data_IF_044662899903
#
_entry.id   IF_044662899903
#
_cell.length_a   1.000
_cell.length_b   1.000
_cell.length_c   1.000
_cell.angle_alpha   90.00
_cell.angle_beta   90.00
_cell.angle_gamma   90.00
#
_symmetry.space_group_name_H-M   'P 1'
#
loop_
_entity.id
_entity.type
_entity.pdbx_description
1 polymer ?
#
# COMPACT_ATOMS: atom_id res chain seq x y z
N UNK A 1 -42.65 49.30 57.05
CA UNK A 1 -43.53 47.84 55.90
C UNK A 1 -42.07 48.19 55.08
N UNK A 2 -41.13 47.04 54.98
CA UNK A 2 -39.97 46.94 53.64
C UNK A 2 -40.17 45.56 52.95
N UNK A 3 -40.55 45.56 51.78
CA UNK A 3 -41.14 44.26 50.93
C UNK A 3 -39.37 44.25 50.22
N UNK A 4 -38.77 43.08 50.97
CA UNK A 4 -37.37 42.29 50.40
C UNK A 4 -37.72 41.74 49.44
N UNK A 5 -36.89 42.21 47.98
CA UNK A 5 -37.28 41.61 47.04
C UNK A 5 -35.80 40.25 46.88
N UNK A 6 -36.36 39.36 46.39
CA UNK A 6 -35.34 38.38 46.24
C UNK A 6 -35.33 38.26 44.94
N UNK A 7 -33.52 38.45 44.60
CA UNK A 7 -33.42 38.32 42.94
C UNK A 7 -32.55 36.74 43.14
N UNK A 8 -33.45 36.13 42.08
CA UNK A 8 -33.20 34.59 41.75
C UNK A 8 -31.85 34.71 40.45
N UNK A 9 -30.80 34.67 41.07
CA UNK A 9 -29.95 34.21 39.51
C UNK A 9 -30.09 32.84 39.33
N UNK A 10 -30.25 32.86 37.98
CA UNK A 10 -30.46 31.84 37.28
C UNK A 10 -28.95 31.53 36.87
N UNK A 11 -28.72 30.36 36.90
CA UNK A 11 -27.06 29.78 36.14
C UNK A 11 -27.91 29.12 35.22
N UNK A 12 -27.25 29.51 34.04
CA UNK A 12 -27.59 29.09 32.90
C UNK A 12 -25.91 28.05 32.61
N UNK A 13 -26.18 26.39 32.74
CA UNK A 13 -25.43 25.70 32.61
C UNK A 13 -25.29 25.62 30.97
N UNK A 14 -24.43 25.86 30.51
CA UNK A 14 -23.81 25.89 29.10
C UNK A 14 -23.08 24.84 28.52
N UNK A 15 -23.87 23.42 28.18
CA UNK A 15 -23.35 22.15 27.61
C UNK A 15 -22.60 22.58 26.59
N UNK A 16 -21.55 21.92 26.77
CA UNK A 16 -20.54 22.30 25.59
C UNK A 16 -20.79 20.66 24.83
N UNK A 17 -21.75 20.45 23.80
CA UNK A 17 -21.93 18.99 22.98
C UNK A 17 -20.20 19.05 22.21
N UNK A 18 -19.37 17.91 22.87
CA UNK A 18 -18.35 17.66 22.09
C UNK A 18 -18.44 16.88 20.95
N UNK A 19 -18.74 17.51 19.64
CA UNK A 19 -18.86 16.52 17.95
C UNK A 19 -17.63 16.29 18.24
N UNK A 20 -17.74 14.46 18.97
CA UNK A 20 -16.85 13.40 18.19
C UNK A 20 -16.76 13.24 16.92
N UNK A 21 -16.20 13.72 16.07
CA UNK A 21 -16.45 13.57 15.01
C UNK A 21 -15.58 12.01 14.49
N UNK A 22 -16.77 11.07 14.77
CA UNK A 22 -16.16 9.34 14.75
C UNK A 22 -15.80 9.60 13.18
N UNK A 23 -14.72 8.96 12.75
CA UNK A 23 -13.99 8.36 11.75
C UNK A 23 -14.83 7.72 11.29
N UNK A 24 -15.88 7.52 10.22
CA UNK A 24 -16.55 6.42 9.89
C UNK A 24 -15.44 5.00 9.41
N UNK A 25 -15.19 3.94 10.28
CA UNK A 25 -14.53 3.09 10.10
C UNK A 25 -14.94 2.49 8.66
N UNK A 26 -14.81 2.48 8.02
CA UNK A 26 -14.78 1.87 6.54
C UNK A 26 -16.14 0.68 6.65
N UNK A 27 -17.16 0.52 6.45
CA UNK A 27 -17.78 -0.73 6.75
C UNK A 27 -17.03 -1.56 5.54
N UNK A 28 -16.31 -2.74 5.79
CA UNK A 28 -16.26 -3.68 4.81
C UNK A 28 -17.17 -4.56 4.58
N UNK A 29 -17.49 -4.81 3.14
CA UNK A 29 -18.63 -5.40 3.03
C UNK A 29 -19.21 -7.01 3.34
N UNK A 30 -20.53 -7.61 3.70
CA UNK A 30 -20.99 -8.44 4.53
C UNK A 30 -20.13 -9.68 4.02
N UNK A 31 -19.32 -10.36 5.52
CA UNK A 31 -18.48 -11.80 4.69
C UNK A 31 -17.15 -11.80 5.58
N UNK A 32 -16.30 -10.70 6.46
CA UNK A 32 -15.50 -10.39 6.32
C UNK A 32 -15.15 -9.78 7.89
N UNK A 33 -14.27 -10.31 8.17
CA UNK A 33 -13.30 -9.64 9.74
C UNK A 33 -12.27 -9.54 9.87
N UNK A 34 -11.93 -8.54 10.74
CA UNK A 34 -10.63 -7.67 10.62
C UNK A 34 -9.96 -8.58 11.57
N UNK A 35 -9.06 -8.91 11.29
CA UNK A 35 -7.90 -9.51 12.33
C UNK A 35 -6.72 -9.31 12.34
N UNK A 36 -6.13 -8.64 11.50
CA UNK A 36 -5.05 -7.36 11.77
C UNK A 36 -5.22 -6.36 11.03
N UNK A 37 -4.76 -4.90 11.53
CA UNK A 37 -4.20 -3.77 11.51
C UNK A 37 -3.03 -3.02 11.56
N UNK A 38 -2.31 -2.58 10.52
CA UNK A 38 -1.65 -1.46 10.88
C UNK A 38 -2.10 0.02 10.91
N UNK A 39 -2.58 0.86 11.55
CA UNK A 39 -3.19 2.40 11.38
C UNK A 39 -1.53 3.44 11.35
N UNK A 40 -0.87 3.04 11.86
CA UNK A 40 0.45 3.71 11.83
C UNK A 40 0.57 5.12 12.41
N UNK A 41 -0.27 4.70 14.16
CA UNK A 41 -0.40 5.49 14.99
C UNK A 41 0.67 6.21 15.54
N UNK A 42 2.15 5.24 15.98
CA UNK A 42 3.39 5.46 16.19
C UNK A 42 3.57 6.67 15.83
N UNK A 43 4.12 7.18 16.66
CA UNK A 43 4.97 9.03 17.00
C UNK A 43 6.49 9.00 16.05
N UNK A 44 6.95 8.16 15.69
CA UNK A 44 8.38 8.32 15.70
C UNK A 44 9.08 7.29 14.93
N UNK A 45 8.10 6.09 15.18
CA UNK A 45 8.89 4.89 13.63
C UNK A 45 8.21 4.28 13.64
N UNK A 46 8.06 3.22 12.48
CA UNK A 46 7.07 1.95 12.30
C UNK A 46 7.67 0.93 13.30
N UNK A 47 6.36 0.17 13.15
CA UNK A 47 6.58 -0.90 14.34
C UNK A 47 7.85 -1.54 13.53
N UNK A 48 8.48 -2.40 14.39
CA UNK A 48 10.00 -3.26 13.98
C UNK A 48 9.65 -4.34 14.27
N UNK A 49 8.48 -4.87 14.61
CA UNK A 49 8.53 -6.41 14.79
C UNK A 49 7.55 -6.61 13.53
N UNK A 50 6.54 -5.98 12.39
CA UNK A 50 6.03 -6.15 12.03
C UNK A 50 6.60 -5.32 10.32
N UNK A 51 7.61 -4.30 10.68
CA UNK A 51 8.03 -3.95 9.35
C UNK A 51 10.04 -4.12 9.40
N UNK A 52 10.37 -4.12 8.01
CA UNK A 52 11.63 -4.02 7.69
C UNK A 52 11.82 -2.74 6.91
N UNK A 53 12.90 -1.85 6.70
CA UNK A 53 13.54 -1.29 5.71
C UNK A 53 13.97 -2.28 4.66
N UNK A 54 13.83 -1.96 3.31
CA UNK A 54 13.80 -2.67 1.84
C UNK A 54 15.59 -2.60 1.54
N UNK A 55 16.13 -3.76 1.79
CA UNK A 55 17.62 -3.20 0.94
C UNK A 55 18.08 -2.51 -0.41
N UNK A 56 18.67 -1.85 -0.31
CA UNK A 56 18.91 -1.66 -2.02
C UNK A 56 19.69 -2.92 -2.56
N UNK A 57 19.08 -3.56 -3.76
CA UNK A 57 19.26 -4.15 -5.50
C UNK A 57 19.80 -3.67 -6.22
N UNK A 58 20.10 -4.72 -7.41
CA UNK A 58 20.68 -4.13 -8.37
C UNK A 58 19.12 -3.81 -9.53
N UNK A 59 17.91 -4.01 -9.10
CA UNK A 59 17.11 -4.28 -10.01
C UNK A 59 16.12 -2.66 -10.29
N UNK A 60 16.13 -2.08 -10.86
CA UNK A 60 14.85 -0.52 -11.31
C UNK A 60 14.46 -0.56 -10.71
N UNK A 61 13.01 -1.41 -9.34
CA UNK A 61 12.79 -1.06 -8.40
C UNK A 61 13.37 -0.92 -7.49
N UNK A 62 14.68 -1.36 -6.77
CA UNK A 62 15.17 -1.49 -5.74
C UNK A 62 16.55 -0.36 -5.97
N UNK A 63 16.97 -0.12 -7.03
CA UNK A 63 18.39 0.27 -7.20
C UNK A 63 18.63 1.39 -6.00
N UNK A 64 17.24 2.40 -5.96
CA UNK A 64 17.70 3.57 -4.92
C UNK A 64 17.18 3.09 -3.92
N UNK A 65 16.94 2.28 -2.94
CA UNK A 65 16.15 1.90 -1.87
C UNK A 65 17.46 2.33 -0.71
N UNK A 66 16.96 2.63 0.08
CA UNK A 66 17.78 3.63 1.29
C UNK A 66 17.52 3.08 2.57
N UNK A 67 18.22 2.80 3.53
CA UNK A 67 17.79 2.78 5.14
C UNK A 67 18.07 3.91 5.83
N UNK A 68 18.31 5.14 4.88
CA UNK A 68 18.60 6.78 5.79
C UNK A 68 17.32 7.29 5.74
N UNK A 69 16.82 7.49 7.10
CA UNK A 69 15.91 8.57 7.73
C UNK A 69 15.19 9.31 7.11
N UNK A 70 15.75 9.88 6.15
CA UNK A 70 15.02 11.21 5.43
C UNK A 70 14.06 10.22 4.64
N UNK A 71 14.32 9.57 4.06
CA UNK A 71 13.18 8.35 3.08
C UNK A 71 12.35 8.28 4.47
N UNK A 72 11.95 8.05 5.20
CA UNK A 72 10.89 7.34 6.43
C UNK A 72 10.08 8.96 7.08
N UNK A 73 9.22 8.84 7.48
CA UNK A 73 8.70 9.44 8.54
C UNK A 73 6.87 9.23 8.93
N UNK A 74 6.93 9.49 9.93
CA UNK A 74 5.63 9.16 10.83
C UNK A 74 4.50 10.43 10.86
N UNK A 75 3.61 10.66 10.06
CA UNK A 75 3.02 12.26 10.18
C UNK A 75 1.91 11.89 9.96
N UNK A 76 0.81 12.48 11.19
CA UNK A 76 -0.51 12.77 11.30
C UNK A 76 -0.64 11.20 11.08
N UNK A 77 -0.77 10.22 11.29
CA UNK A 77 -1.01 8.81 11.13
C UNK A 77 -1.08 7.77 10.09
N UNK A 78 0.20 8.56 9.47
CA UNK A 78 0.54 7.83 8.06
C UNK A 78 2.15 7.39 8.47
N UNK A 79 2.66 6.33 7.36
CA UNK A 79 3.69 6.03 6.98
C UNK A 79 4.26 7.14 5.46
N UNK A 80 5.11 7.60 5.57
CA UNK A 80 5.49 8.38 4.94
C UNK A 80 6.75 7.88 4.25
N UNK A 81 6.66 7.54 2.70
CA UNK A 81 7.82 7.11 1.97
C UNK A 81 8.32 7.76 1.10
N UNK A 82 9.46 8.25 1.09
CA UNK A 82 10.18 9.38 0.17
C UNK A 82 11.12 8.56 -0.90
N UNK A 83 10.57 9.12 -2.22
CA UNK A 83 11.54 9.57 -2.97
C UNK A 83 12.45 11.04 -2.87
N UNK A 84 13.81 11.09 -2.76
CA UNK A 84 14.51 12.61 -2.66
C UNK A 84 15.32 12.57 -3.35
N UNK A 85 16.79 14.01 -3.64
CA UNK A 85 17.66 13.74 -3.97
C UNK A 85 18.78 12.97 -3.23
N UNK A 86 19.95 12.62 -3.46
CA UNK A 86 20.69 12.08 -2.43
C UNK A 86 21.43 13.64 -2.45
N UNK A 87 21.31 14.13 -1.69
CA UNK A 87 22.53 15.45 -1.00
C UNK A 87 22.43 14.65 0.96
N UNK A 88 21.70 13.89 1.29
CA UNK A 88 22.02 13.97 3.04
C UNK A 88 22.95 12.26 3.16
N UNK A 89 23.33 11.76 2.27
CA UNK A 89 24.13 10.67 2.61
C UNK A 89 25.41 10.78 1.40
N UNK A 90 26.49 11.61 2.27
CA UNK A 90 27.71 11.63 1.07
C UNK A 90 28.30 10.54 0.53
N UNK A 91 28.28 9.61 1.17
CA UNK A 91 29.15 8.04 1.13
C UNK A 91 28.24 7.34 0.23
N UNK A 92 27.49 7.49 -0.31
CA UNK A 92 26.38 6.73 -1.09
C UNK A 92 26.44 7.68 -2.41
N UNK A 93 26.42 6.60 -3.78
CA UNK A 93 26.59 7.86 -4.55
C UNK A 93 25.71 7.40 -5.86
N UNK A 94 24.62 6.60 -5.11
CA UNK A 94 23.41 7.15 -5.89
C UNK A 94 22.64 8.66 -6.30
N UNK A 95 22.42 9.08 -7.44
CA UNK A 95 21.84 10.33 -7.13
C UNK A 95 20.44 10.59 -6.85
N UNK A 96 19.84 9.41 -6.18
CA UNK A 96 18.48 9.28 -5.58
C UNK A 96 18.26 8.36 -4.60
N UNK A 97 17.70 8.69 -3.48
CA UNK A 97 17.39 7.78 -2.51
C UNK A 97 16.26 7.69 -2.43
N UNK A 98 15.38 6.12 -2.16
CA UNK A 98 13.86 5.72 -1.86
C UNK A 98 13.81 5.24 -0.74
N UNK A 99 12.66 5.34 0.25
CA UNK A 99 12.39 4.36 1.17
C UNK A 99 11.67 3.15 0.74
N UNK A 100 11.19 1.89 1.52
CA UNK A 100 10.24 1.11 1.42
C UNK A 100 10.26 0.23 2.52
N UNK A 101 9.29 -0.31 2.65
CA UNK A 101 9.24 -1.18 4.13
C UNK A 101 8.33 -2.75 3.40
N UNK A 102 9.08 -3.90 3.97
CA UNK A 102 8.64 -5.03 3.96
C UNK A 102 8.17 -5.88 5.35
N UNK A 103 7.38 -6.99 5.35
CA UNK A 103 6.79 -7.77 6.45
C UNK A 103 7.55 -8.90 6.08
N UNK A 104 8.70 -9.11 5.52
CA UNK A 104 9.13 -10.53 5.04
C UNK A 104 9.98 -10.96 6.63
N UNK A 105 10.00 -12.40 6.74
CA UNK A 105 10.11 -12.84 7.45
C UNK A 105 9.58 -12.16 9.11
N UNK A 106 8.50 -11.45 9.11
CA UNK A 106 7.68 -11.38 10.03
C UNK A 106 6.03 -11.53 10.27
N UNK A 107 5.65 -11.17 8.68
CA UNK A 107 3.99 -11.34 8.50
C UNK A 107 3.89 -11.50 7.27
N UNK A 108 3.29 -13.06 6.97
CA UNK A 108 2.54 -13.34 5.65
C UNK A 108 0.80 -13.28 5.85
N UNK A 109 0.24 -12.98 4.61
CA UNK A 109 -0.58 -13.32 4.04
C UNK A 109 -1.58 -14.15 3.48
N UNK A 110 -2.36 -14.63 3.62
CA UNK A 110 -3.28 -15.46 2.55
C UNK A 110 -4.50 -16.27 2.65
N UNK A 111 -5.14 -16.20 1.83
CA UNK A 111 -6.67 -17.09 2.18
C UNK A 111 -7.64 -16.02 2.66
N UNK A 112 -7.28 -14.72 2.39
CA UNK A 112 -8.05 -13.64 3.15
C UNK A 112 -8.06 -12.43 2.26
N UNK A 113 -8.62 -11.39 2.54
CA UNK A 113 -8.46 -9.81 1.76
C UNK A 113 -7.75 -8.84 2.78
N UNK A 114 -6.33 -8.55 1.54
CA UNK A 114 -5.58 -7.37 1.77
C UNK A 114 -5.84 -5.94 1.42
N UNK A 115 -6.09 -5.14 2.68
CA UNK A 115 -6.77 -3.69 1.88
C UNK A 115 -5.56 -2.54 2.01
N UNK A 116 -5.12 -1.39 1.33
CA UNK A 116 -4.21 -0.87 2.12
C UNK A 116 -5.06 1.09 1.51
N UNK A 117 -5.04 1.48 2.28
CA UNK A 117 -5.13 2.87 1.53
C UNK A 117 -4.07 3.55 1.78
N UNK A 118 -3.25 4.61 0.12
CA UNK A 118 -2.45 5.12 0.12
C UNK A 118 -3.15 6.69 -0.55
N UNK A 119 -2.07 7.75 -0.23
CA UNK A 119 -2.44 8.00 -1.09
C UNK A 119 -0.65 8.84 -1.92
N UNK A 120 -0.32 8.93 -3.27
CA UNK A 120 0.70 8.84 -3.90
C UNK A 120 0.73 10.23 -4.73
N UNK A 121 1.48 10.75 -4.19
CA UNK A 121 2.07 12.42 -4.80
C UNK A 121 2.85 12.22 -6.47
N UNK A 122 2.67 12.91 -7.17
CA UNK A 122 3.05 12.81 -8.50
C UNK A 122 4.53 13.28 -8.78
N UNK A 123 5.19 12.63 -9.30
CA UNK A 123 6.04 13.19 -9.79
C UNK A 123 6.70 12.23 -11.29
N UNK A 124 7.82 12.67 -12.43
CA UNK A 124 8.46 12.51 -13.14
C UNK A 124 9.24 11.37 -13.02
N UNK A 125 8.95 9.97 -12.83
CA UNK A 125 9.85 9.09 -12.47
C UNK A 125 9.42 8.57 -11.84
N UNK A 126 8.44 9.26 -10.61
CA UNK A 126 7.94 8.33 -9.54
C UNK A 126 7.42 6.71 -10.16
N UNK A 127 7.28 5.78 -9.49
CA UNK A 127 7.00 4.40 -9.36
C UNK A 127 6.43 3.91 -7.65
N UNK A 128 5.99 4.67 -6.99
CA UNK A 128 5.31 4.14 -6.11
C UNK A 128 4.63 2.41 -6.07
N UNK A 129 4.81 1.66 -5.39
CA UNK A 129 4.50 0.44 -5.04
C UNK A 129 3.81 -0.51 -4.26
N UNK A 130 2.45 -1.40 -4.19
CA UNK A 130 1.74 -2.24 -3.15
C UNK A 130 1.96 -3.27 -3.52
N UNK A 131 2.58 -4.06 -2.94
CA UNK A 131 2.95 -5.67 -4.19
C UNK A 131 3.06 -6.60 -3.06
N UNK A 132 3.32 -7.81 -3.39
CA UNK A 132 3.51 -9.57 -2.69
C UNK A 132 4.63 -10.27 -3.32
N UNK A 133 5.36 -10.50 -2.56
CA UNK A 133 6.26 -11.77 -2.50
C UNK A 133 6.26 -13.26 -1.82
N UNK A 134 6.25 -14.21 -2.39
CA UNK A 134 5.85 -15.13 -2.05
C UNK A 134 7.31 -15.63 -0.60
N UNK A 135 6.97 -16.22 0.58
CA UNK A 135 8.09 -15.90 1.87
C UNK A 135 9.22 -16.94 1.45
N UNK A 136 8.79 -18.03 0.70
CA UNK A 136 9.66 -18.80 0.11
C UNK A 136 9.54 -19.62 -0.87
N UNK A 137 11.02 -18.95 -2.09
CA UNK A 137 10.66 -19.51 -3.85
C UNK A 137 11.41 -18.41 -4.55
N UNK A 138 11.30 -18.63 -5.53
CA UNK A 138 11.93 -17.86 -6.70
C UNK A 138 11.20 -17.07 -7.38
N UNK A 139 11.28 -15.73 -7.89
CA UNK A 139 10.97 -15.04 -9.22
C UNK A 139 10.92 -15.39 -10.03
N UNK A 140 10.64 -15.60 -11.52
CA UNK A 140 9.02 -15.57 -11.38
C UNK A 140 8.27 -16.51 -11.26
N UNK A 141 8.95 -17.89 -10.91
CA UNK A 141 8.66 -19.27 -10.69
C UNK A 141 7.17 -19.00 -9.59
N UNK A 142 7.24 -18.56 -8.36
CA UNK A 142 6.80 -18.64 -7.06
C UNK A 142 5.68 -17.09 -7.19
N UNK A 143 5.57 -16.65 -7.78
CA UNK A 143 4.17 -15.58 -7.69
C UNK A 143 4.93 -14.16 -7.42
N UNK A 144 4.13 -13.85 -8.51
CA UNK A 144 4.28 -11.72 -7.28
C UNK A 144 2.89 -11.57 -7.67
N UNK A 145 2.31 -10.60 -6.77
CA UNK A 145 0.79 -9.54 -6.90
C UNK A 145 1.15 -8.43 -6.57
N UNK A 146 0.54 -7.88 -7.49
CA UNK A 146 1.35 -6.39 -7.83
C UNK A 146 -0.50 -5.75 -7.07
N UNK A 147 -0.63 -5.25 -5.83
CA UNK A 147 -1.93 -4.52 -5.59
C UNK A 147 -1.99 -3.71 -6.46
N UNK A 148 -0.55 -2.81 -6.87
CA UNK A 148 -1.17 -1.40 -6.92
C UNK A 148 0.57 -1.06 -7.59
N UNK A 149 0.53 -0.31 -8.58
CA UNK A 149 1.59 0.59 -9.20
C UNK A 149 1.10 1.36 -10.02
N UNK A 150 1.92 2.72 -9.55
CA UNK A 150 1.37 3.78 -10.04
C UNK A 150 2.69 4.70 -11.07
N UNK A 151 2.11 4.88 -12.39
CA UNK A 151 3.50 5.63 -13.24
C UNK A 151 3.50 7.17 -13.11
N UNK A 152 4.61 7.70 -12.85
CA UNK A 152 4.62 9.46 -12.96
C UNK A 152 3.21 10.00 -11.98
N UNK A 153 2.56 10.49 -12.68
CA UNK A 153 1.31 11.43 -12.18
C UNK A 153 0.33 11.00 -12.71
N UNK A 154 0.10 9.62 -13.40
CA UNK A 154 -1.61 8.89 -13.85
C UNK A 154 -2.33 9.00 -13.18
N UNK A 155 -3.51 8.99 -13.90
CA UNK A 155 -4.96 9.20 -13.05
C UNK A 155 -5.19 7.38 -12.83
N UNK A 156 -4.52 6.60 -12.61
CA UNK A 156 -4.72 5.19 -13.25
C UNK A 156 -4.10 4.52 -11.94
N UNK A 157 -4.10 3.09 -11.57
CA UNK A 157 -3.21 2.57 -11.18
C UNK A 157 -3.36 1.02 -11.96
N UNK A 158 -1.79 0.11 -11.85
CA UNK A 158 -1.75 -0.49 -12.55
C UNK A 158 -2.05 -1.91 -11.73
N UNK A 159 -2.64 -2.84 -12.07
CA UNK A 159 -2.69 -4.36 -10.80
C UNK A 159 -2.65 -5.64 -11.68
N UNK A 160 -1.92 -6.20 -11.34
CA UNK A 160 -0.56 -7.15 -12.08
C UNK A 160 -0.35 -8.87 -11.31
N UNK A 161 -0.32 -9.76 -11.94
CA UNK A 161 0.41 -10.67 -11.34
C UNK A 161 1.13 -11.57 -12.10
N UNK A 162 2.35 -11.65 -11.56
CA UNK A 162 3.68 -12.04 -12.37
C UNK A 162 4.20 -13.81 -11.94
N UNK A 163 4.37 -14.71 -12.88
CA UNK A 163 4.43 -16.10 -12.68
C UNK A 163 5.30 -16.58 -13.85
N UNK A 164 5.93 -18.37 -13.61
CA UNK A 164 6.22 -18.66 -14.77
C UNK A 164 5.73 -18.78 -15.92
N UNK A 165 4.00 -18.49 -15.94
CA UNK A 165 3.20 -18.72 -16.99
C UNK A 165 3.46 -17.40 -17.12
N UNK A 166 2.99 -16.19 -16.80
CA UNK A 166 2.54 -14.95 -17.30
C UNK A 166 3.81 -14.28 -17.69
N UNK A 167 5.38 -14.73 -16.90
CA UNK A 167 6.17 -13.60 -17.47
C UNK A 167 7.16 -14.59 -17.96
N UNK A 168 6.91 -15.96 -18.03
CA UNK A 168 8.64 -16.80 -18.66
C UNK A 168 7.71 -17.30 -19.82
N UNK A 169 6.81 -17.79 -19.92
CA UNK A 169 5.82 -18.35 -21.16
C UNK A 169 5.07 -17.22 -21.96
N UNK A 170 4.93 -15.98 -21.40
CA UNK A 170 4.35 -14.60 -22.26
C UNK A 170 2.68 -14.97 -22.27
N UNK A 171 2.22 -16.15 -21.24
CA UNK A 171 0.51 -16.03 -21.62
C UNK A 171 -0.06 -14.86 -20.55
N UNK A 172 -0.63 -13.82 -20.95
CA UNK A 172 -1.43 -12.81 -20.51
C UNK A 172 -2.79 -12.82 -20.11
N UNK A 173 -3.09 -13.02 -21.35
CA UNK A 173 -4.70 -12.95 -21.46
C UNK A 173 -5.64 -14.11 -21.31
N UNK A 174 -5.24 -15.15 -20.99
CA UNK A 174 -5.92 -16.41 -20.48
C UNK A 174 -5.53 -17.39 -19.10
N UNK A 175 -6.06 -16.71 -17.86
CA UNK A 175 -6.54 -15.75 -17.83
C UNK A 175 -6.05 -14.65 -17.53
N UNK A 176 -6.77 -13.54 -18.15
CA UNK A 176 -6.38 -12.33 -18.09
C UNK A 176 -5.13 -11.76 -16.58
N UNK A 177 -3.69 -11.46 -16.45
CA UNK A 177 -2.70 -11.62 -15.76
C UNK A 177 -2.34 -9.87 -15.94
N UNK A 178 -3.50 -8.91 -15.59
CA UNK A 178 -3.17 -7.65 -15.60
C UNK A 178 -4.75 -6.86 -15.87
N UNK A 179 -5.07 -5.44 -14.90
CA UNK A 179 -5.66 -4.56 -15.20
C UNK A 179 -5.09 -3.37 -14.73
N UNK A 180 -5.96 -2.03 -15.44
CA UNK A 180 -6.07 -0.84 -14.69
C UNK A 180 -6.93 -0.22 -13.83
N UNK A 181 -6.91 0.64 -13.58
CA UNK A 181 -8.55 1.31 -12.83
C UNK A 181 -7.58 2.23 -12.38
N UNK A 182 -9.37 3.36 -12.09
CA UNK A 182 -9.27 4.84 -12.46
C UNK A 182 -9.00 5.15 -10.82
N UNK A 183 -7.79 5.81 -9.99
CA UNK A 183 -7.79 6.84 -9.14
C UNK A 183 -7.99 8.27 -8.82
N UNK A 184 -8.56 8.39 -7.82
CA UNK A 184 -8.55 10.16 -7.58
C UNK A 184 -6.50 10.29 -7.26
N UNK A 185 -6.07 11.01 -8.05
CA UNK A 185 -4.46 11.08 -8.00
C UNK A 185 -4.34 12.17 -7.06
N UNK A 186 -5.41 13.12 -6.16
CA UNK A 186 -4.94 14.08 -5.24
C UNK A 186 -5.20 13.58 -3.94
N UNK A 187 -6.91 11.74 -3.85
CA UNK A 187 -6.93 11.86 -2.54
C UNK A 187 -6.23 10.89 -1.98
N UNK A 188 -6.60 9.93 -1.16
CA UNK A 188 -6.38 8.58 -0.73
C UNK A 188 -7.51 7.94 -1.41
N UNK A 189 -6.41 6.64 -1.86
CA UNK A 189 -7.75 4.96 -2.72
C UNK A 189 -7.44 4.25 -1.66
N UNK A 190 -8.35 3.17 -2.03
CA UNK A 190 -8.21 1.73 -1.20
C UNK A 190 -7.73 0.83 -2.69
N UNK A 191 -6.62 0.37 -2.14
CA UNK A 191 -6.29 -0.46 -2.86
C UNK A 191 -6.32 -2.27 -2.47
N UNK A 192 -6.89 -3.00 -3.30
CA UNK A 192 -7.00 -4.28 -2.38
C UNK A 192 -6.85 -5.44 -3.18
N UNK A 193 -6.79 -6.95 -2.49
CA UNK A 193 -6.26 -7.98 -3.02
C UNK A 193 -7.49 -8.93 -2.37
N UNK A 194 -7.99 -9.98 -2.23
CA UNK A 194 -8.76 -11.06 -1.60
C UNK A 194 -7.85 -12.34 -2.71
N UNK A 195 -7.77 -12.37 -1.70
CA UNK A 195 -6.55 -14.36 -1.94
C UNK A 195 -7.25 -15.39 -1.32
N UNK A 196 -7.53 -16.19 -2.64
CA UNK A 196 -8.60 -17.32 -2.56
C UNK A 196 -7.80 -19.05 -2.72
N UNK A 197 -7.81 -19.78 -2.55
CA UNK A 197 -7.15 -20.69 -3.00
C UNK A 197 -7.07 -21.24 -4.84
N UNK A 198 -8.18 -20.64 -5.32
CA UNK A 198 -8.14 -20.23 -6.78
C UNK A 198 -8.37 -19.44 -7.86
N UNK A 199 -8.05 -18.53 -6.82
CA UNK A 199 -8.39 -17.17 -7.45
C UNK A 199 -7.65 -16.18 -6.99
N UNK A 200 -7.48 -15.03 -7.94
CA UNK A 200 -7.22 -13.29 -7.27
C UNK A 200 -8.37 -12.91 -7.50
N UNK A 201 -8.97 -12.03 -6.63
CA UNK A 201 -9.35 -11.17 -6.99
C UNK A 201 -9.27 -9.38 -6.44
N UNK A 202 -8.89 -8.51 -7.62
CA UNK A 202 -8.43 -7.31 -6.83
C UNK A 202 -9.63 -5.65 -7.38
N UNK A 203 -9.33 -5.12 -6.39
CA UNK A 203 -10.39 -3.61 -6.18
C UNK A 203 -9.05 -2.06 -6.12
N UNK A 204 -9.95 -1.09 -6.55
CA UNK A 204 -9.25 0.10 -6.24
C UNK A 204 -10.73 0.90 -5.85
N UNK A 205 -10.63 1.60 -4.32
CA UNK A 205 -11.82 1.83 -4.03
C UNK A 205 -13.09 1.12 -4.14
N UNK A 206 -13.06 -0.27 -3.72
CA UNK A 206 -14.27 -1.15 -3.41
C UNK A 206 -14.63 -1.82 -4.98
N UNK A 207 -14.23 -0.91 -6.26
CA UNK A 207 -14.51 -1.37 -7.41
C UNK A 207 -13.47 -2.76 -7.76
N UNK A 208 -14.49 -3.94 -7.89
CA UNK A 208 -14.02 -4.42 -8.87
C UNK A 208 -13.00 -4.37 -9.93
N UNK A 209 -11.65 -4.53 -10.60
CA UNK A 209 -11.03 -4.47 -11.50
C UNK A 209 -10.55 -5.86 -12.51
N UNK A 210 -10.11 -7.04 -11.79
CA UNK A 210 -10.44 -7.98 -12.47
C UNK A 210 -9.81 -9.32 -11.89
N UNK A 211 -10.19 -10.29 -11.89
CA UNK A 211 -10.16 -11.65 -11.24
C UNK A 211 -9.01 -12.76 -12.03
N UNK A 212 -8.04 -12.90 -11.27
CA UNK A 212 -7.49 -14.16 -12.32
C UNK A 212 -7.10 -15.53 -11.30
N UNK A 213 -8.01 -16.23 -12.11
CA UNK A 213 -8.34 -17.61 -11.83
C UNK A 213 -7.27 -18.80 -12.02
N UNK A 214 -7.32 -19.78 -11.49
CA UNK A 214 -6.51 -20.87 -11.87
C UNK A 214 -7.73 -21.38 -12.31
N UNK A 215 -6.43 -21.63 -13.32
CA UNK A 215 -7.35 -23.21 -14.45
C UNK A 215 -6.89 -24.33 -14.84
N UNK A 216 -7.42 -25.20 -15.52
CA UNK A 216 -7.11 -26.29 -16.00
C UNK A 216 -6.26 -26.23 -17.45
N UNK A 217 -4.87 -26.41 -17.09
CA UNK A 217 -3.70 -26.12 -18.64
C UNK A 217 -2.23 -26.92 -18.29
N UNK A 218 -1.92 -27.63 -19.25
CA UNK A 218 -0.53 -28.18 -19.34
C UNK A 218 0.42 -27.48 -19.13
N UNK A 219 0.18 -25.96 -18.82
CA UNK A 219 1.10 -25.38 -18.45
C UNK A 219 1.73 -25.16 -17.15
N UNK A 220 3.07 -24.87 -16.61
CA UNK A 220 3.26 -24.78 -15.52
C UNK A 220 3.23 -23.31 -15.16
N UNK A 221 3.03 -23.66 -13.80
CA UNK A 221 3.28 -21.87 -13.32
C UNK A 221 2.28 -21.01 -13.11
N UNK A 222 0.99 -21.86 -13.84
CA UNK A 222 -0.48 -20.58 -14.05
C UNK A 222 -0.90 -20.47 -12.72
N UNK A 223 -1.28 -20.77 -11.12
CA UNK A 223 -1.50 -20.37 -10.32
C UNK A 223 -0.68 -20.91 -9.13
N UNK A 224 0.81 -19.82 -9.08
CA UNK A 224 1.73 -20.40 -8.05
C UNK A 224 0.87 -19.51 -6.35
N UNK A 225 0.01 -19.09 -6.35
CA UNK A 225 -1.10 -17.82 -5.37
C UNK A 225 -1.42 -18.65 -4.36
N UNK A 226 -1.57 -19.78 -3.62
CA UNK A 226 -2.06 -20.76 -2.92
C UNK A 226 -0.82 -20.83 -1.51
N UNK A 227 -0.46 -19.70 -1.27
CA UNK A 227 0.48 -19.98 -0.31
C UNK A 227 0.58 -18.61 0.53
N UNK A 228 1.88 -18.47 1.66
CA UNK A 228 2.07 -17.33 2.25
C UNK A 228 2.82 -16.33 1.38
N UNK A 229 2.16 -14.89 1.30
CA UNK A 229 3.02 -14.08 0.50
C UNK A 229 3.34 -12.78 1.74
N UNK A 230 4.29 -12.59 2.00
CA UNK A 230 5.19 -11.07 2.21
C UNK A 230 4.23 -9.95 1.44
N UNK A 231 4.12 -8.90 2.35
CA UNK A 231 3.44 -7.49 1.33
C UNK A 231 4.90 -6.52 1.83
N UNK A 232 5.82 -5.85 0.67
CA UNK A 232 6.11 -4.78 0.21
C UNK A 232 4.92 -3.13 0.03
N UNK A 233 5.82 -2.36 0.62
CA UNK A 233 5.19 -1.07 -0.07
C UNK A 233 6.71 0.24 -0.32
N UNK A 234 6.65 0.63 -1.40
CA UNK A 234 7.79 1.49 -1.68
C UNK A 234 7.43 2.18 -2.64
N UNK A 235 8.21 2.75 -2.34
CA UNK A 235 8.62 4.82 -3.19
C UNK A 235 9.68 4.21 -4.45
N UNK A 236 9.51 3.79 -5.73
CA UNK A 236 10.53 3.58 -6.67
C UNK A 236 10.96 4.85 -7.21
N UNK A 237 11.87 4.70 -8.06
CA UNK A 237 12.58 6.26 -8.73
C UNK A 237 13.08 5.82 -9.96
N UNK A 238 12.91 6.34 -11.38
CA UNK A 238 13.34 5.68 -12.33
C UNK A 238 13.31 4.50 -12.65
N UNK A 239 13.32 3.80 -13.95
CA UNK A 239 13.26 2.36 -14.68
C UNK A 239 12.94 2.46 -15.81
N UNK A 240 12.80 1.31 -16.62
CA UNK A 240 13.08 1.36 -17.74
C UNK A 240 11.43 1.38 -18.22
N UNK A 241 10.33 1.12 -17.16
CA UNK A 241 9.21 1.31 -17.05
C UNK A 241 8.67 2.60 -16.69
N UNK A 242 9.12 3.53 -16.26
CA UNK A 242 8.58 4.84 -15.75
C UNK A 242 9.54 5.84 -16.04
N UNK A 243 10.53 5.53 -16.85
CA UNK A 243 11.54 6.34 -17.39
C UNK A 243 12.33 7.77 -16.32
N UNK A 244 13.22 8.67 -16.65
CA UNK A 244 13.91 9.31 -16.20
C UNK A 244 13.53 10.20 -15.24
N UNK A 245 14.09 10.57 -14.21
CA UNK A 245 13.63 11.23 -12.54
C UNK A 245 13.52 12.59 -13.17
N UNK A 246 12.47 13.62 -13.10
CA UNK A 246 13.05 14.92 -12.73
C UNK A 246 13.18 15.57 -11.52
N UNK A 247 14.62 15.44 -11.42
CA UNK A 247 14.99 16.03 -9.90
C UNK A 247 14.06 16.80 -9.23
N UNK A 248 13.91 18.56 -10.33
CA UNK A 248 12.49 19.21 -9.92
C UNK A 248 11.38 19.13 -9.17
N UNK A 249 10.87 17.66 -9.53
CA UNK A 249 9.90 17.32 -8.98
C UNK A 249 9.84 16.64 -7.57
N UNK A 250 11.20 16.48 -7.15
CA UNK A 250 11.17 15.36 -5.33
C UNK A 250 11.59 17.03 -4.85
N UNK A 251 11.12 16.54 -3.29
CA UNK A 251 10.83 15.45 -2.86
C UNK A 251 9.50 14.52 -3.03
N UNK A 252 9.29 13.29 -3.46
CA UNK A 252 8.29 12.67 -3.23
C UNK A 252 7.70 11.69 -2.94
N UNK A 253 6.49 12.10 -2.18
CA UNK A 253 5.94 11.18 -1.00
C UNK A 253 4.74 10.01 -1.24
N UNK A 254 4.87 9.23 -1.15
CA UNK A 254 3.86 7.91 -1.09
C UNK A 254 3.26 7.87 0.68
N UNK A 255 2.32 8.19 1.32
CA UNK A 255 1.29 8.27 2.31
C UNK A 255 0.56 7.39 2.50
N UNK A 256 1.17 6.45 3.30
CA UNK A 256 0.20 4.89 3.92
C UNK A 256 -0.58 5.24 4.86
N UNK A 257 -2.18 5.30 5.10
CA UNK A 257 -2.81 5.83 6.59
C UNK A 257 -2.85 4.51 6.87
N UNK A 258 -3.39 3.01 6.15
CA UNK A 258 -3.61 1.92 7.05
C UNK A 258 -3.23 1.14 6.02
N UNK A 259 -3.27 -0.34 6.75
CA UNK A 259 -2.98 -1.55 6.56
C UNK A 259 -3.74 -3.02 6.80
N UNK A 260 -4.88 -3.59 6.45
CA UNK A 260 -6.15 -4.49 6.91
C UNK A 260 -5.64 -5.60 6.55
N UNK A 261 -6.01 -6.33 6.90
CA UNK A 261 -6.01 -8.07 6.30
C UNK A 261 -7.63 -8.61 7.10
N UNK A 262 -7.94 -9.22 6.81
CA UNK A 262 -9.41 -9.58 6.89
C UNK A 262 -9.44 -11.29 6.29
N UNK A 263 -10.07 -12.09 6.99
CA UNK A 263 -10.77 -12.98 6.94
C UNK A 263 -11.94 -13.48 6.60
N UNK A 264 -12.60 -14.33 6.10
CA UNK A 264 -14.03 -14.65 5.71
C UNK A 264 -14.55 -15.17 6.76
N UNK A 265 -15.57 -14.20 7.25
CA UNK A 265 -16.97 -15.39 8.54
C UNK A 265 -16.73 -16.65 7.89
N UNK A 266 -16.84 -17.50 8.84
CA UNK A 266 -17.56 -19.13 8.86
C UNK A 266 -18.65 -19.01 8.90
#
# INVERSE_FOLDING_TARGET
>A
MNKGTRLIIAAAILAATVCSCGVTRGTVSDGWTLVWEDNFDQKHSFDTATWSRIDRGTSDWNRHMSHHDDCYAMRKGNLVLRGIINDVAPNDTAPFITGGVCTMGKRTFSDGRLEIRARLNAAQGAWPAIWLLPENGSWPRDGEIDIMERLNGDSIAHQTVHSHYTYDLGITDNPPSHATGPIDPDAYNVYAVEMYRDSLAFFINDRHTFTYRRIQTDKEGQFPFDRPFYLLIDMQLGGSWVGAVRRSDLPVEMLVDYVRFYKRRQ
#
